data_IF_165352566449
#
_entry.id   IF_165352566449
#
_cell.length_a   1.000
_cell.length_b   1.000
_cell.length_c   1.000
_cell.angle_alpha   90.00
_cell.angle_beta   90.00
_cell.angle_gamma   90.00
#
_symmetry.space_group_name_H-M   'P 1'
#
loop_
_entity.id
_entity.type
_entity.pdbx_description
1 polymer ?
#
# COMPACT_ATOMS: atom_id res chain seq x y z
N UNK A 1 45.99 -0.01 -1.46
CA UNK A 1 44.73 -0.19 -2.14
C UNK A 1 43.45 0.78 -1.66
N UNK A 2 43.41 1.48 -2.53
CA UNK A 2 41.94 2.94 -2.39
C UNK A 2 40.80 2.45 -2.03
N UNK A 3 40.00 2.30 -0.93
CA UNK A 3 38.71 2.17 -1.00
C UNK A 3 37.80 2.14 -1.71
N UNK A 4 36.73 1.22 -2.15
CA UNK A 4 36.14 1.24 -2.93
C UNK A 4 34.55 2.05 -2.03
N UNK A 5 33.92 2.98 -2.48
CA UNK A 5 33.09 3.35 -2.18
C UNK A 5 31.95 2.43 -1.75
N UNK A 6 31.30 2.48 -0.65
CA UNK A 6 30.06 1.01 -0.47
C UNK A 6 28.92 2.24 -0.83
N UNK A 7 28.26 1.60 -2.27
CA UNK A 7 27.51 1.74 -2.47
C UNK A 7 26.05 0.79 -1.21
N UNK A 8 25.71 2.33 -0.65
CA UNK A 8 24.14 1.96 -0.07
C UNK A 8 23.65 2.45 -1.47
N UNK A 9 22.09 2.20 -2.01
CA UNK A 9 20.80 3.00 -2.07
C UNK A 9 20.42 2.24 -1.70
N UNK A 10 19.07 2.65 -1.10
CA UNK A 10 17.49 2.45 -1.05
C UNK A 10 16.89 2.64 -2.22
N UNK A 11 16.90 1.36 -2.75
CA UNK A 11 15.97 1.87 -4.14
C UNK A 11 14.52 2.51 -3.98
N UNK A 12 14.54 3.72 -4.89
CA UNK A 12 13.49 4.63 -5.30
C UNK A 12 12.50 4.69 -6.46
N UNK A 13 11.72 5.37 -6.51
CA UNK A 13 10.68 5.06 -7.75
C UNK A 13 9.47 4.15 -7.43
N UNK A 14 9.15 3.53 -9.00
CA UNK A 14 8.31 2.50 -8.79
C UNK A 14 8.21 1.46 -9.16
N UNK A 15 9.57 0.74 -9.00
CA UNK A 15 10.01 -0.97 -9.15
C UNK A 15 9.01 -1.24 -8.97
N UNK A 16 7.94 -1.80 -8.25
CA UNK A 16 7.10 -3.05 -7.64
C UNK A 16 5.63 -2.58 -8.04
N UNK A 17 5.38 -1.29 -8.41
CA UNK A 17 4.18 -0.90 -8.86
C UNK A 17 3.10 -1.98 -9.51
N UNK A 18 3.06 -2.85 -10.29
CA UNK A 18 2.57 -4.20 -10.59
C UNK A 18 2.14 -4.72 -9.26
N UNK A 19 3.08 -5.36 -8.58
CA UNK A 19 2.72 -5.99 -7.57
C UNK A 19 1.41 -5.21 -6.32
N UNK A 20 2.31 -3.91 -6.28
CA UNK A 20 1.44 -3.34 -5.37
C UNK A 20 -0.10 -3.55 -5.93
N UNK A 21 0.12 -2.60 -7.23
CA UNK A 21 -1.64 -2.45 -7.64
C UNK A 21 -2.04 -4.10 -7.56
N UNK A 22 -2.06 -5.46 -7.50
CA UNK A 22 -1.99 -6.48 -7.60
C UNK A 22 -2.63 -6.92 -6.50
N UNK A 23 -1.98 -6.36 -5.09
CA UNK A 23 -2.23 -6.78 -3.73
C UNK A 23 -3.31 -5.70 -3.32
N UNK A 24 -3.71 -4.34 -3.80
CA UNK A 24 -4.60 -3.53 -3.29
C UNK A 24 -5.99 -4.44 -4.27
N UNK A 25 -5.78 -5.04 -5.46
CA UNK A 25 -6.77 -5.97 -5.99
C UNK A 25 -7.05 -7.00 -4.96
N UNK A 26 -5.94 -7.79 -4.74
CA UNK A 26 -6.44 -9.01 -4.13
C UNK A 26 -7.07 -8.51 -2.43
N UNK A 27 -6.86 -7.52 -1.94
CA UNK A 27 -7.55 -6.92 -0.51
C UNK A 27 -8.92 -6.60 -0.87
N UNK A 28 -9.34 -6.15 -2.20
CA UNK A 28 -10.75 -5.99 -2.25
C UNK A 28 -11.23 -7.31 -2.82
N UNK A 29 -10.78 -7.92 -3.11
CA UNK A 29 -11.27 -9.51 -3.53
C UNK A 29 -11.38 -10.40 -2.17
N UNK A 30 -10.70 -10.33 -1.33
CA UNK A 30 -10.81 -11.04 -0.23
C UNK A 30 -11.48 -10.53 1.33
N UNK A 31 -11.27 -8.81 0.95
CA UNK A 31 -12.24 -8.22 2.28
C UNK A 31 -13.68 -7.76 1.31
N UNK A 32 -13.81 -7.46 0.31
CA UNK A 32 -14.72 -7.15 -0.70
C UNK A 32 -14.95 -5.46 -0.18
N UNK A 33 -15.29 -4.89 -0.91
CA UNK A 33 -15.62 -3.00 -1.11
C UNK A 33 -16.09 -2.83 0.69
N UNK A 34 -17.08 -3.60 1.03
CA UNK A 34 -17.65 -3.02 2.70
C UNK A 34 -16.90 -3.38 3.60
N UNK A 35 -15.89 -4.34 3.27
CA UNK A 35 -14.85 -4.71 4.33
C UNK A 35 -13.26 -3.95 4.23
N UNK A 36 -13.42 -3.01 3.36
CA UNK A 36 -12.35 -2.11 3.12
C UNK A 36 -12.73 -1.05 3.76
N UNK A 37 -13.94 -0.77 3.70
CA UNK A 37 -14.83 0.56 4.31
C UNK A 37 -14.27 0.23 5.78
N UNK A 38 -14.44 -0.58 6.14
CA UNK A 38 -14.44 -0.79 7.67
C UNK A 38 -13.18 -0.33 8.62
N UNK A 39 -12.02 0.14 7.13
CA UNK A 39 -10.63 0.31 7.66
C UNK A 39 -10.58 2.25 7.27
N UNK A 40 -11.84 2.96 7.08
CA UNK A 40 -11.40 3.80 6.52
C UNK A 40 -10.79 5.45 7.37
N UNK A 41 -10.73 4.86 8.82
CA UNK A 41 -10.18 5.35 9.75
C UNK A 41 -8.65 4.50 9.97
N UNK A 42 -7.91 5.63 9.46
CA UNK A 42 -6.38 5.35 9.91
C UNK A 42 -6.06 4.99 11.89
N UNK A 43 -4.50 4.16 11.91
CA UNK A 43 -4.62 4.13 13.40
C UNK A 43 -4.04 5.28 13.48
N UNK A 44 -4.63 5.89 14.83
CA UNK A 44 -4.60 7.39 15.39
C UNK A 44 -2.90 7.88 15.43
N UNK A 45 -2.33 8.31 15.57
CA UNK A 45 -0.81 8.93 15.71
C UNK A 45 -0.96 8.67 17.69
N UNK A 46 -1.60 9.19 18.27
CA UNK A 46 -1.87 9.12 19.97
C UNK A 46 -1.93 7.96 19.98
N UNK A 47 -2.40 6.50 19.64
CA UNK A 47 -2.55 5.24 19.38
C UNK A 47 -1.24 4.45 19.21
N UNK A 48 -0.08 5.40 18.54
CA UNK A 48 0.81 4.37 18.06
C UNK A 48 2.42 5.30 18.59
N UNK A 49 2.20 6.51 19.55
CA UNK A 49 2.88 7.30 20.44
C UNK A 49 3.65 6.31 21.14
N UNK A 50 4.89 6.50 21.42
CA UNK A 50 5.81 6.32 22.25
C UNK A 50 7.25 7.13 22.73
N UNK A 51 6.74 7.55 24.13
CA UNK A 51 7.68 8.51 24.78
C UNK A 51 8.42 7.38 25.45
N UNK A 52 9.69 8.46 25.14
CA UNK A 52 11.01 8.24 25.79
C UNK A 52 11.30 7.19 27.23
N UNK A 53 10.11 7.90 28.23
CA UNK A 53 9.88 7.88 29.63
C UNK A 53 8.82 6.57 29.85
N UNK A 54 8.70 6.09 28.80
CA UNK A 54 7.88 4.75 29.10
C UNK A 54 8.36 3.39 29.17
N UNK A 55 8.02 2.62 29.25
CA UNK A 55 8.49 1.20 29.68
C UNK A 55 8.47 0.74 28.64
N UNK A 56 9.65 -0.05 28.25
CA UNK A 56 10.14 -0.47 26.89
C UNK A 56 9.01 -1.73 26.23
N UNK A 57 8.75 -2.34 27.45
CA UNK A 57 7.53 -3.73 26.85
C UNK A 57 6.57 -2.85 27.09
N UNK A 58 5.97 -2.81 27.96
CA UNK A 58 4.51 -2.06 28.21
C UNK A 58 4.01 -1.54 27.25
N UNK A 59 4.82 -0.41 26.93
CA UNK A 59 4.43 0.30 25.88
C UNK A 59 4.92 0.14 24.30
N UNK A 60 5.61 -1.20 23.98
CA UNK A 60 5.70 -2.11 22.57
C UNK A 60 4.43 -2.61 23.03
N UNK A 61 3.35 -3.33 24.14
CA UNK A 61 2.31 -4.10 23.98
C UNK A 61 1.45 -3.29 23.84
N UNK A 62 1.37 -1.65 24.06
CA UNK A 62 0.27 -1.17 24.31
C UNK A 62 0.07 -1.19 22.80
N UNK A 63 0.84 -0.55 21.99
CA UNK A 63 0.89 0.14 20.49
C UNK A 63 0.24 -0.97 19.59
N UNK A 64 1.38 -2.54 19.83
CA UNK A 64 0.61 -3.75 19.13
C UNK A 64 -0.87 -3.99 19.50
N UNK A 65 -1.29 -3.64 20.66
CA UNK A 65 -2.66 -3.99 21.25
C UNK A 65 -3.55 -2.92 20.29
N UNK A 66 -3.47 -1.37 19.96
CA UNK A 66 -3.29 -0.91 19.45
C UNK A 66 -4.08 -0.96 18.17
N UNK A 67 -2.77 -1.76 17.07
CA UNK A 67 -2.85 -2.25 16.00
C UNK A 67 -3.71 -3.91 16.10
N UNK A 68 -3.96 -4.46 16.63
CA UNK A 68 -4.53 -5.72 16.94
C UNK A 68 -6.04 -4.88 16.74
N UNK A 69 -6.43 -4.48 17.08
CA UNK A 69 -8.18 -3.64 17.16
C UNK A 69 -8.01 -3.06 15.92
N UNK A 70 -7.01 -2.03 15.41
CA UNK A 70 -7.55 -1.24 14.35
C UNK A 70 -7.31 -2.59 13.05
N UNK A 71 -6.00 -3.45 12.98
CA UNK A 71 -6.82 -4.89 11.92
C UNK A 71 -8.05 -5.80 12.37
N UNK A 72 -8.94 -5.20 13.30
CA UNK A 72 -9.91 -6.25 14.27
C UNK A 72 -9.68 -7.46 14.12
N UNK A 73 -8.45 -8.09 14.69
CA UNK A 73 -8.07 -8.91 15.04
C UNK A 73 -9.02 -9.51 16.21
N UNK A 74 -9.39 -10.71 16.54
CA UNK A 74 -9.92 -11.30 17.94
C UNK A 74 -8.70 -10.28 18.63
N UNK A 75 -9.34 -9.92 19.95
CA UNK A 75 -8.53 -9.48 21.04
C UNK A 75 -7.77 -10.65 21.85
N UNK A 76 -6.63 -10.54 21.82
CA UNK A 76 -5.98 -11.63 22.60
C UNK A 76 -4.70 -10.77 22.99
N UNK A 77 -3.93 -11.53 24.08
CA UNK A 77 -2.57 -11.12 24.82
C UNK A 77 -1.29 -11.17 23.61
N UNK A 78 -1.01 -9.45 23.20
CA UNK A 78 0.14 -9.45 22.63
C UNK A 78 1.42 -9.26 23.47
N UNK A 79 2.15 -10.26 23.00
CA UNK A 79 3.74 -10.10 23.98
C UNK A 79 4.87 -9.69 22.93
N UNK A 80 4.88 -8.58 23.23
CA UNK A 80 6.62 -7.54 21.98
C UNK A 80 7.92 -8.44 22.99
N UNK A 81 9.11 -9.36 22.51
CA UNK A 81 10.50 -9.50 22.76
C UNK A 81 11.05 -8.76 22.08
N UNK A 82 12.12 -8.41 22.51
CA UNK A 82 13.21 -7.86 21.82
C UNK A 82 14.23 -9.07 21.83
N UNK A 83 15.09 -9.27 20.68
CA UNK A 83 15.80 -9.82 20.51
C UNK A 83 17.22 -9.70 19.42
N UNK A 84 18.52 -10.09 19.10
CA UNK A 84 19.39 -9.56 18.59
C UNK A 84 18.97 -10.31 17.03
N UNK A 85 19.16 -10.07 15.68
CA UNK A 85 18.33 -10.70 14.54
C UNK A 85 18.33 -9.74 13.19
N UNK A 86 18.15 -10.63 12.27
CA UNK A 86 18.35 -10.08 10.78
C UNK A 86 17.41 -8.86 10.51
N UNK A 87 16.07 -8.99 10.45
CA UNK A 87 15.13 -8.60 10.19
C UNK A 87 14.92 -7.43 11.45
N UNK A 88 13.48 -6.82 11.01
CA UNK A 88 13.10 -5.94 12.31
C UNK A 88 12.17 -6.56 12.84
N UNK A 89 11.26 -7.73 12.75
CA UNK A 89 10.82 -8.06 13.48
C UNK A 89 10.46 -9.51 12.77
N UNK A 90 9.53 -10.41 13.48
CA UNK A 90 8.69 -11.59 12.64
C UNK A 90 7.49 -11.74 13.91
N UNK A 91 6.83 -12.04 13.33
CA UNK A 91 5.46 -13.09 14.19
C UNK A 91 5.47 -14.66 14.25
N UNK A 92 5.01 -14.48 15.20
CA UNK A 92 4.24 -16.31 15.05
C UNK A 92 2.59 -16.68 14.56
N UNK A 93 2.54 -16.87 13.40
CA UNK A 93 1.11 -17.09 12.67
C UNK A 93 0.53 -17.82 13.54
N UNK A 94 0.65 -19.10 13.94
CA UNK A 94 0.39 -20.16 14.97
C UNK A 94 -1.27 -19.27 15.46
N UNK A 95 -1.82 -20.56 15.33
CA UNK A 95 -3.11 -20.12 16.61
C UNK A 95 -2.68 -20.65 17.56
N UNK A 96 -2.51 -19.40 19.19
CA UNK A 96 -2.57 -19.55 20.08
C UNK A 96 -3.32 -18.61 20.91
N UNK A 97 -3.82 -18.68 22.14
CA UNK A 97 -4.60 -17.69 22.82
C UNK A 97 -3.83 -16.57 22.58
N UNK A 98 -2.61 -16.27 22.10
CA UNK A 98 -1.92 -14.81 22.11
C UNK A 98 -1.10 -14.76 21.06
N UNK A 99 -0.50 -13.74 20.76
CA UNK A 99 0.37 -12.73 19.84
C UNK A 99 1.47 -12.81 20.01
N UNK A 100 2.56 -12.82 19.69
CA UNK A 100 4.04 -13.13 19.78
C UNK A 100 4.71 -12.52 18.88
N UNK A 101 4.97 -11.49 19.07
CA UNK A 101 5.92 -10.69 18.31
C UNK A 101 7.23 -10.24 18.67
N UNK A 102 8.23 -10.56 17.65
CA UNK A 102 10.00 -10.43 18.10
C UNK A 102 10.19 -9.22 17.58
N UNK A 103 10.84 -8.67 17.73
CA UNK A 103 11.22 -7.01 17.18
C UNK A 103 13.11 -7.16 17.84
N UNK A 104 13.70 -6.58 16.71
CA UNK A 104 15.35 -6.68 16.50
C UNK A 104 15.58 -5.30 18.01
N UNK A 105 16.74 -5.71 18.76
CA UNK A 105 17.34 -5.19 19.77
C UNK A 105 17.52 -3.67 19.46
N UNK A 106 17.61 -3.03 18.50
CA UNK A 106 17.88 -2.17 17.92
C UNK A 106 16.73 -1.01 18.37
N UNK A 107 15.97 -1.69 18.15
CA UNK A 107 14.68 -0.64 18.70
C UNK A 107 14.52 -0.36 19.86
N UNK A 108 15.23 -0.72 20.98
CA UNK A 108 15.61 -0.86 21.97
C UNK A 108 16.01 1.03 22.69
N UNK A 109 16.41 1.21 21.35
CA UNK A 109 17.09 3.12 21.13
C UNK A 109 16.47 3.63 19.99
N UNK A 110 15.88 3.03 19.18
CA UNK A 110 14.84 3.59 18.41
C UNK A 110 13.92 3.20 18.57
N UNK A 111 12.53 3.79 19.68
CA UNK A 111 11.36 3.23 20.11
C UNK A 111 10.35 3.73 19.17
N UNK A 112 10.78 5.49 18.23
CA UNK A 112 9.70 6.13 17.69
C UNK A 112 9.99 4.89 16.41
N UNK A 113 10.43 3.69 15.92
CA UNK A 113 10.26 3.38 14.99
C UNK A 113 9.58 1.61 14.98
N UNK A 114 8.95 1.50 16.81
CA UNK A 114 8.34 0.49 17.01
C UNK A 114 6.90 0.36 16.75
N UNK A 115 6.22 1.47 16.04
CA UNK A 115 4.64 1.30 15.59
C UNK A 115 5.07 0.85 14.08
N UNK A 116 6.31 1.44 13.69
CA UNK A 116 6.41 0.73 12.15
C UNK A 116 6.81 -0.39 12.05
N UNK A 117 7.31 -1.17 13.33
CA UNK A 117 8.07 -2.68 13.10
C UNK A 117 6.54 -3.25 13.43
N UNK A 118 5.86 -2.96 13.98
CA UNK A 118 4.40 -3.80 14.82
C UNK A 118 3.61 -3.46 13.46
N UNK A 119 3.48 -2.66 12.42
CA UNK A 119 2.50 -2.33 11.67
C UNK A 119 2.81 -3.13 10.76
N UNK A 120 3.86 -3.60 10.29
CA UNK A 120 4.40 -4.49 9.35
C UNK A 120 4.44 -6.06 10.11
N UNK A 121 4.67 -6.11 11.31
CA UNK A 121 4.53 -7.76 11.76
C UNK A 121 2.70 -8.22 12.06
N UNK A 122 1.97 -7.02 12.81
CA UNK A 122 0.87 -7.32 12.83
C UNK A 122 -0.11 -7.63 11.30
N UNK A 123 0.13 -6.82 10.45
CA UNK A 123 -0.25 -6.97 9.40
C UNK A 123 0.20 -8.68 9.04
N UNK A 124 0.86 -9.41 8.92
CA UNK A 124 1.28 -10.21 8.70
C UNK A 124 0.42 -11.73 8.84
N UNK A 125 0.00 -11.14 10.43
CA UNK A 125 -1.33 -11.58 11.15
C UNK A 125 -2.31 -11.52 10.45
N UNK A 126 -2.81 -10.48 10.38
CA UNK A 126 -4.01 -10.35 9.31
C UNK A 126 -4.39 -11.45 8.20
N UNK A 127 -3.00 -10.64 7.35
CA UNK A 127 -3.20 -11.66 6.12
C UNK A 127 -3.07 -13.11 5.98
N UNK A 128 -2.46 -13.68 7.27
CA UNK A 128 -2.92 -15.08 7.33
C UNK A 128 -3.97 -15.51 7.75
N UNK A 129 -5.00 -14.73 8.57
CA UNK A 129 -6.00 -14.63 9.03
C UNK A 129 -6.98 -15.13 7.62
N UNK A 130 -6.78 -13.82 6.98
CA UNK A 130 -7.35 -14.36 5.82
C UNK A 130 -6.95 -15.02 4.70
N UNK A 131 -5.89 -15.53 4.88
CA UNK A 131 -5.36 -16.70 4.05
C UNK A 131 -5.07 -16.15 3.05
N UNK A 132 -4.62 -14.85 2.58
CA UNK A 132 -4.16 -14.07 2.15
C UNK A 132 -2.59 -13.89 1.35
N UNK A 133 -2.24 -14.85 0.69
CA UNK A 133 -0.38 -15.14 0.46
C UNK A 133 -0.30 -14.65 -1.37
N UNK A 134 0.75 -14.07 -1.50
CA UNK A 134 1.56 -14.18 -2.80
C UNK A 134 2.48 -15.04 -2.64
N UNK A 135 2.51 -15.41 -4.31
CA UNK A 135 3.78 -16.67 -4.37
C UNK A 135 5.38 -15.88 -4.25
N UNK A 136 6.18 -16.64 -3.54
CA UNK A 136 7.62 -16.33 -2.85
C UNK A 136 7.58 -15.28 -1.75
N UNK A 137 8.42 -14.72 -1.20
CA UNK A 137 8.66 -13.87 0.03
C UNK A 137 8.20 -12.51 -0.42
N UNK A 138 9.29 -12.20 -1.52
CA UNK A 138 9.52 -10.63 -2.41
C UNK A 138 8.07 -10.37 -2.31
N UNK A 139 7.41 -11.02 -2.99
CA UNK A 139 5.70 -10.17 -3.37
C UNK A 139 5.11 -10.91 -2.01
N UNK A 140 5.25 -11.58 -1.10
CA UNK A 140 4.61 -11.61 -0.08
C UNK A 140 4.29 -10.36 1.30
N UNK A 141 5.90 -10.27 0.94
CA UNK A 141 6.01 -8.69 1.64
C UNK A 141 5.78 -7.20 1.18
N UNK A 142 5.80 -7.61 -0.08
CA UNK A 142 5.05 -5.77 -0.48
C UNK A 142 3.76 -6.08 -0.67
N UNK A 143 2.83 -7.24 -0.54
CA UNK A 143 1.73 -7.56 -0.30
C UNK A 143 1.34 -6.70 1.44
N UNK A 144 1.92 -7.26 2.14
CA UNK A 144 2.06 -7.18 3.84
C UNK A 144 2.60 -5.32 3.86
N UNK A 145 3.63 -5.07 3.30
CA UNK A 145 3.30 -3.75 3.10
C UNK A 145 2.25 -2.52 2.77
N UNK A 146 1.51 -3.22 1.34
CA UNK A 146 0.92 -2.43 0.90
C UNK A 146 -0.25 -2.69 1.64
N UNK A 147 -0.94 -4.00 2.12
CA UNK A 147 -1.92 -3.79 3.39
C UNK A 147 -2.04 -3.05 4.56
N UNK A 148 -0.55 -2.75 5.10
CA UNK A 148 -0.38 -2.26 6.25
C UNK A 148 -0.49 -0.71 5.87
N UNK A 149 -0.52 -0.24 4.91
CA UNK A 149 -0.66 0.91 4.22
C UNK A 149 -2.36 1.67 4.04
N UNK A 150 -2.58 0.60 3.40
CA UNK A 150 -3.63 0.95 2.41
C UNK A 150 -4.83 0.50 3.49
N UNK A 151 -4.82 -0.26 4.64
CA UNK A 151 -5.64 -0.14 5.58
C UNK A 151 -5.41 0.39 6.81
N UNK A 152 -4.56 1.36 6.49
CA UNK A 152 -4.40 2.21 7.85
C UNK A 152 -3.70 2.68 8.82
N UNK A 153 -2.77 1.76 8.91
CA UNK A 153 -1.04 1.76 9.35
C UNK A 153 0.12 1.64 9.64
N UNK A 154 0.15 2.38 8.03
CA UNK A 154 1.44 1.82 7.27
C UNK A 154 2.08 3.24 6.81
N UNK A 155 1.15 4.45 7.02
CA UNK A 155 1.44 5.92 7.21
C UNK A 155 2.79 6.33 8.32
N UNK A 156 3.04 5.05 9.39
CA UNK A 156 4.31 4.78 10.64
C UNK A 156 5.55 4.23 9.71
N UNK A 157 5.23 3.58 8.62
CA UNK A 157 6.43 2.57 7.92
C UNK A 157 7.10 3.61 7.16
N UNK A 158 6.00 4.35 6.35
CA UNK A 158 6.54 5.44 5.56
C UNK A 158 7.70 6.63 6.45
N UNK A 159 6.70 7.31 7.73
CA UNK A 159 7.19 8.03 8.65
C UNK A 159 8.76 7.66 9.85
N UNK A 160 8.83 6.53 9.52
CA UNK A 160 10.03 5.59 9.92
C UNK A 160 11.06 5.65 9.04
N UNK A 161 11.03 6.25 7.98
CA UNK A 161 12.13 6.02 6.87
C UNK A 161 13.21 6.78 6.74
N UNK A 162 13.94 6.53 6.71
CA UNK A 162 15.47 7.40 7.26
C UNK A 162 16.46 7.17 6.39
N UNK A 163 16.86 8.41 5.70
CA UNK A 163 18.19 7.89 4.47
C UNK A 163 18.70 9.43 4.73
N UNK A 164 20.55 8.90 5.22
CA UNK A 164 21.10 10.37 4.87
C UNK A 164 22.62 9.58 4.37
N UNK A 165 23.50 10.35 4.31
CA UNK A 165 24.51 10.63 3.69
C UNK A 165 25.58 9.13 4.20
N UNK A 166 25.17 8.72 5.60
CA UNK A 166 26.22 7.48 5.90
C UNK A 166 25.55 6.19 6.56
N UNK A 167 23.77 6.52 6.57
CA UNK A 167 23.42 4.83 6.85
C UNK A 167 21.97 5.60 6.20
N UNK A 168 21.60 4.48 6.08
CA UNK A 168 19.94 4.25 5.52
C UNK A 168 19.17 3.61 6.18
N UNK A 169 17.66 3.23 6.92
CA UNK A 169 16.69 2.56 7.66
C UNK A 169 15.34 2.18 7.10
N UNK A 170 15.21 1.22 6.60
CA UNK A 170 14.34 0.44 5.20
C UNK A 170 13.70 -0.02 6.33
N UNK A 171 12.25 -0.17 6.23
CA UNK A 171 11.61 -0.79 7.44
C UNK A 171 10.22 -1.31 6.05
N UNK A 172 10.15 -2.11 5.89
CA UNK A 172 9.45 -2.96 4.83
C UNK A 172 10.48 -3.17 3.37
N UNK A 173 9.74 -3.80 2.38
CA UNK A 173 9.89 -3.88 1.22
C UNK A 173 9.55 -2.52 0.05
N UNK A 174 8.94 -2.25 0.20
CA UNK A 174 8.33 -0.89 -0.84
C UNK A 174 9.11 -0.02 -0.74
N UNK A 175 9.58 0.82 -1.84
CA UNK A 175 10.46 2.02 -1.74
C UNK A 175 9.58 3.19 -1.31
N UNK A 176 10.20 4.29 -0.75
CA UNK A 176 8.98 5.64 0.03
C UNK A 176 8.23 5.67 -1.21
N UNK A 177 8.73 6.36 -2.44
CA UNK A 177 7.65 6.58 -3.33
C UNK A 177 6.34 5.63 -3.49
N UNK A 178 6.50 4.48 -3.32
CA UNK A 178 5.31 3.17 -3.58
C UNK A 178 4.80 3.42 -2.44
N UNK A 179 5.12 3.59 -1.06
CA UNK A 179 4.39 3.90 0.40
C UNK A 179 3.59 4.81 0.04
N UNK A 180 4.38 6.32 -0.02
CA UNK A 180 3.46 7.25 -0.69
C UNK A 180 2.26 6.87 -1.85
N UNK A 181 2.65 6.38 -2.85
CA UNK A 181 1.35 6.01 -3.70
C UNK A 181 0.21 4.82 -3.22
N UNK A 182 0.69 3.87 -2.19
CA UNK A 182 -0.50 3.55 -1.79
C UNK A 182 -0.84 4.15 -0.25
N UNK A 183 -0.63 5.20 0.61
CA UNK A 183 -1.05 6.14 1.22
C UNK A 183 -2.22 7.23 0.52
N UNK A 184 -1.75 7.52 -1.23
CA UNK A 184 -2.29 8.39 -1.49
C UNK A 184 -3.42 7.83 -2.39
N UNK A 185 -3.30 6.68 -2.93
CA UNK A 185 -4.65 5.30 -2.79
C UNK A 185 -5.79 5.63 -1.89
N UNK A 186 -5.12 5.04 -1.36
CA UNK A 186 -6.05 5.40 0.58
C UNK A 186 -6.88 6.46 0.61
N UNK A 187 -5.77 8.09 0.55
CA UNK A 187 -6.57 9.31 0.70
C UNK A 187 -7.28 9.33 -0.06
N UNK A 188 -7.57 9.21 -1.42
CA UNK A 188 -8.14 9.39 -2.45
C UNK A 188 -9.77 8.46 -2.30
N UNK A 189 -9.36 6.99 -1.57
CA UNK A 189 -10.94 6.38 -1.57
C UNK A 189 -11.65 7.30 -0.18
N UNK A 190 -11.09 7.60 0.87
CA UNK A 190 -11.24 7.25 1.91
C UNK A 190 -11.28 9.18 2.27
N UNK A 191 -11.03 10.17 1.61
CA UNK A 191 -10.79 11.83 1.66
C UNK A 191 -9.97 11.75 3.35
N UNK A 192 -8.98 11.05 3.61
CA UNK A 192 -8.09 11.28 4.42
C UNK A 192 -7.04 11.61 4.35
N UNK A 193 -6.47 12.45 4.63
CA UNK A 193 -4.59 13.04 3.99
C UNK A 193 -3.35 12.65 5.40
N UNK A 194 -2.94 11.31 5.24
CA UNK A 194 -2.13 11.43 6.21
C UNK A 194 -0.96 12.43 7.00
N UNK A 195 -0.48 13.50 5.80
CA UNK A 195 0.69 14.11 5.63
C UNK A 195 0.84 14.97 7.03
N UNK A 196 -0.20 15.61 7.88
CA UNK A 196 -0.28 16.02 8.82
C UNK A 196 0.64 15.32 9.97
N UNK A 197 0.67 13.78 9.43
CA UNK A 197 1.23 13.13 10.77
C UNK A 197 3.01 12.42 10.68
N UNK A 198 3.06 13.22 9.63
CA UNK A 198 4.67 12.71 9.46
C UNK A 198 5.07 13.55 9.78
N UNK A 199 6.67 12.95 10.58
CA UNK A 199 7.89 13.69 11.12
C UNK A 199 8.62 13.21 10.82
N UNK A 200 8.95 12.91 9.11
CA UNK A 200 10.17 12.69 8.66
C UNK A 200 9.86 13.60 7.43
N UNK A 201 11.12 14.82 6.82
CA UNK A 201 10.64 15.30 5.70
C UNK A 201 11.31 14.58 4.44
N UNK A 202 11.73 13.18 4.58
CA UNK A 202 11.41 12.01 3.09
C UNK A 202 10.19 11.66 3.19
N UNK A 203 9.16 11.33 4.63
CA UNK A 203 8.03 10.67 4.18
C UNK A 203 7.33 12.16 3.39
N UNK A 204 7.49 13.44 3.66
CA UNK A 204 6.54 14.43 2.80
C UNK A 204 7.02 13.95 1.22
N UNK A 205 8.09 14.39 0.99
CA UNK A 205 8.72 13.92 -0.60
C UNK A 205 7.75 13.00 -0.79
N UNK A 206 8.16 11.45 -0.73
CA UNK A 206 7.66 10.73 -1.37
C UNK A 206 6.32 10.45 -1.16
N UNK A 207 5.67 10.87 -0.55
CA UNK A 207 3.94 11.29 -0.50
C UNK A 207 3.33 11.74 -1.25
N UNK A 208 4.32 12.73 -1.91
CA UNK A 208 3.62 14.46 -3.08
C UNK A 208 4.18 12.98 -4.12
N UNK A 209 5.46 12.38 -4.56
CA UNK A 209 5.03 12.11 -5.70
C UNK A 209 4.82 10.66 -5.50
N UNK A 210 4.04 9.97 -5.05
CA UNK A 210 3.17 8.67 -4.89
C UNK A 210 2.10 9.63 -5.49
N UNK A 211 1.29 10.10 -4.51
CA UNK A 211 0.24 11.22 -4.67
C UNK A 211 0.31 11.36 -5.74
N UNK A 212 1.71 12.20 -6.85
CA UNK A 212 1.27 12.80 -8.12
C UNK A 212 1.00 11.15 -9.05
N UNK A 213 1.58 10.37 -8.69
CA UNK A 213 1.74 8.80 -9.54
C UNK A 213 -0.19 8.54 -9.24
N UNK A 214 -0.35 8.29 -7.92
CA UNK A 214 -2.30 8.03 -7.86
C UNK A 214 -3.19 8.89 -8.54
N UNK A 215 -3.23 10.23 -8.70
CA UNK A 215 -3.91 10.93 -9.56
C UNK A 215 -3.06 10.84 -11.07
N UNK A 216 -2.25 10.78 -11.23
CA UNK A 216 -2.18 10.48 -12.82
C UNK A 216 -2.78 9.10 -13.48
N UNK A 217 -3.21 7.83 -12.28
CA UNK A 217 -3.92 6.70 -12.07
C UNK A 217 -5.68 6.98 -12.32
N UNK A 218 -5.69 7.94 -11.48
CA UNK A 218 -7.23 8.66 -11.62
C UNK A 218 -7.75 8.87 -12.49
N UNK A 219 -7.12 9.52 -12.89
CA UNK A 219 -7.26 10.25 -14.85
C UNK A 219 -7.06 9.31 -15.82
N UNK A 220 -6.44 8.22 -16.03
CA UNK A 220 -6.22 7.39 -16.78
C UNK A 220 -7.83 6.79 -17.61
N UNK A 221 -8.67 6.34 -16.80
CA UNK A 221 -10.08 6.25 -17.07
C UNK A 221 -10.15 6.87 -18.20
N UNK A 222 -11.18 6.08 -19.29
CA UNK A 222 -10.80 5.86 -20.92
C UNK A 222 -11.38 7.40 -20.97
N UNK A 223 -10.32 8.10 -21.43
CA UNK A 223 -10.81 9.56 -21.88
C UNK A 223 -11.14 10.58 -20.81
N UNK A 224 -11.15 10.17 -19.57
CA UNK A 224 -11.67 11.03 -18.51
C UNK A 224 -10.62 12.44 -18.02
N UNK A 225 -9.60 12.30 -18.44
CA UNK A 225 -9.05 13.74 -18.25
C UNK A 225 -7.88 13.97 -19.93
N UNK A 226 -8.30 13.04 -21.05
CA UNK A 226 -7.55 13.09 -21.84
C UNK A 226 -7.83 14.52 -22.70
N UNK A 227 -6.82 15.25 -23.09
CA UNK A 227 -6.59 16.23 -24.01
C UNK A 227 -6.84 15.56 -25.58
N UNK A 228 -6.63 16.71 -26.48
CA UNK A 228 -6.90 16.16 -28.12
C UNK A 228 -5.64 15.61 -28.44
N UNK A 229 -4.54 15.13 -28.18
CA UNK A 229 -3.48 14.26 -28.64
C UNK A 229 -3.96 12.86 -28.21
N UNK A 230 -4.03 12.92 -26.78
CA UNK A 230 -4.48 11.21 -26.54
C UNK A 230 -6.09 10.87 -26.82
N UNK A 231 -7.16 11.61 -27.24
CA UNK A 231 -8.04 11.03 -27.47
C UNK A 231 -7.71 11.09 -29.63
N UNK A 232 -6.77 11.26 -30.26
CA UNK A 232 -6.41 11.27 -31.21
C UNK A 232 -5.84 9.81 -31.10
N UNK A 233 -4.64 9.79 -30.29
CA UNK A 233 -4.41 7.71 -30.54
C UNK A 233 -5.06 7.51 -29.76
N UNK A 234 -6.23 7.51 -28.91
CA UNK A 234 -7.05 6.69 -28.38
C UNK A 234 -7.91 5.70 -29.64
N UNK A 235 -8.45 6.77 -30.78
CA UNK A 235 -9.04 6.65 -31.93
C UNK A 235 -8.38 6.05 -32.64
N UNK A 236 -7.07 6.16 -33.03
CA UNK A 236 -5.99 5.11 -33.28
C UNK A 236 -5.95 4.24 -33.18
N UNK A 237 -5.92 4.18 -32.12
CA UNK A 237 -5.86 2.35 -31.66
C UNK A 237 -6.69 1.65 -31.09
N UNK A 238 -7.95 2.44 -31.28
CA UNK A 238 -9.58 1.69 -31.58
C UNK A 238 -9.24 1.02 -32.96
N UNK A 239 -8.82 1.65 -33.91
CA UNK A 239 -8.74 1.48 -35.65
C UNK A 239 -7.95 0.31 -35.46
N UNK A 240 -7.01 0.26 -34.86
CA UNK A 240 -5.96 -1.25 -35.11
C UNK A 240 -5.70 -2.20 -34.08
N UNK A 241 -7.14 -2.07 -33.40
CA UNK A 241 -7.00 -2.99 -32.06
C UNK A 241 -5.51 -2.92 -31.47
N UNK A 242 -5.23 -1.76 -31.41
CA UNK A 242 -3.86 -2.12 -29.90
C UNK A 242 -4.35 -1.56 -28.72
N UNK A 243 -3.17 -1.60 -27.81
CA UNK A 243 -3.16 -1.51 -26.84
C UNK A 243 -2.59 0.18 -26.07
N UNK A 244 -3.21 0.83 -25.15
CA UNK A 244 -2.61 2.01 -24.76
C UNK A 244 -1.68 1.78 -23.81
N UNK A 245 -0.64 2.80 -24.15
CA UNK A 245 0.44 2.85 -23.71
C UNK A 245 0.45 2.63 -22.00
N UNK A 246 1.66 1.86 -21.97
CA UNK A 246 1.64 1.06 -20.33
C UNK A 246 0.51 0.61 -20.00
N UNK A 247 -0.35 -0.20 -21.18
CA UNK A 247 -1.41 -1.39 -20.26
C UNK A 247 -2.93 -0.39 -20.42
N UNK A 248 -2.98 0.94 -20.08
CA UNK A 248 -4.11 1.50 -19.59
C UNK A 248 -5.20 1.57 -20.01
N UNK A 249 -5.39 0.76 -21.25
CA UNK A 249 -6.37 0.35 -22.20
C UNK A 249 -6.22 -0.86 -23.09
N UNK A 250 -6.92 -1.40 -23.57
CA UNK A 250 -6.66 -2.42 -24.46
C UNK A 250 -7.75 -2.88 -25.35
N UNK A 251 -8.34 -2.64 -26.45
CA UNK A 251 -9.48 -3.10 -27.34
C UNK A 251 -9.58 -4.82 -27.75
N UNK A 252 -10.55 -5.27 -27.64
CA UNK A 252 -11.27 -6.72 -27.70
C UNK A 252 -12.45 -6.79 -28.71
N UNK A 253 -12.53 -7.53 -29.54
CA UNK A 253 -13.31 -7.73 -30.41
C UNK A 253 -14.34 -8.88 -29.40
N UNK A 254 -15.49 -8.42 -29.22
CA UNK A 254 -16.58 -9.59 -28.73
C UNK A 254 -17.71 -9.71 -29.91
N UNK A 255 -18.71 -10.91 -29.24
CA UNK A 255 -19.58 -11.41 -30.29
C UNK A 255 -20.90 -10.21 -30.62
N UNK A 256 -20.52 -8.97 -29.14
CA UNK A 256 -21.70 -7.91 -29.30
C UNK A 256 -20.80 -6.95 -29.73
N UNK A 257 -20.03 -6.65 -30.15
CA UNK A 257 -19.08 -5.70 -30.77
C UNK A 257 -17.71 -5.51 -29.74
N UNK A 258 -17.37 -4.26 -30.42
CA UNK A 258 -15.97 -3.53 -29.70
C UNK A 258 -16.07 -3.45 -28.56
N UNK A 259 -15.35 -3.99 -27.49
CA UNK A 259 -15.06 -3.63 -26.02
C UNK A 259 -13.49 -3.02 -25.63
N UNK A 260 -13.52 -2.09 -24.67
CA UNK A 260 -12.63 -1.57 -24.10
C UNK A 260 -12.28 -2.06 -22.84
N UNK A 261 -11.13 -3.05 -22.14
CA UNK A 261 -10.40 -3.34 -21.40
C UNK A 261 -9.60 -1.88 -20.66
N UNK A 262 -9.88 -1.82 -19.28
CA UNK A 262 -9.37 -0.61 -18.35
C UNK A 262 -8.99 -1.14 -17.01
N UNK A 263 -8.32 -0.87 -16.15
CA UNK A 263 -7.93 -1.08 -14.64
C UNK A 263 -9.19 0.09 -13.90
N UNK A 264 -9.49 -0.51 -12.92
CA UNK A 264 -10.38 0.63 -12.27
C UNK A 264 -9.10 1.16 -11.51
N UNK A 265 -9.09 2.80 -11.52
CA UNK A 265 -8.40 3.31 -10.69
C UNK A 265 -8.17 3.87 -8.95
N UNK A 266 -9.27 2.73 -8.87
CA UNK A 266 -9.62 2.66 -6.88
C UNK A 266 -9.39 1.16 -6.73
N UNK A 267 -9.35 -0.22 -7.54
CA UNK A 267 -8.59 -1.25 -6.85
C UNK A 267 -8.26 -1.57 -8.12
N UNK A 268 -7.70 -1.44 -9.33
CA UNK A 268 -6.76 -1.96 -10.09
C UNK A 268 -7.71 -3.23 -11.32
N UNK A 269 -8.53 -3.71 -10.62
CA UNK A 269 -9.46 -4.73 -11.63
C UNK A 269 -9.65 -4.44 -13.07
N UNK A 270 -9.46 -5.05 -14.26
CA UNK A 270 -9.52 -4.47 -15.30
C UNK A 270 -11.50 -4.63 -15.63
N UNK A 271 -12.10 -3.55 -15.71
CA UNK A 271 -13.33 -3.44 -16.21
C UNK A 271 -13.04 -3.36 -17.88
N UNK A 272 -14.39 -4.12 -18.73
CA UNK A 272 -14.48 -4.17 -20.00
C UNK A 272 -15.98 -3.66 -20.01
N UNK A 273 -15.74 -3.04 -21.24
CA UNK A 273 -17.01 -1.80 -21.44
C UNK A 273 -17.17 -1.97 -22.96
N UNK A 274 -18.44 -1.79 -23.62
CA UNK A 274 -18.92 -1.46 -24.87
C UNK A 274 -18.05 0.26 -25.09
N UNK A 275 -17.40 0.38 -26.80
CA UNK A 275 -17.33 1.27 -27.22
C UNK A 275 -18.13 2.42 -27.27
N UNK A 276 -18.70 3.14 -26.98
CA UNK A 276 -19.69 4.18 -27.51
C UNK A 276 -20.22 5.08 -26.92
N UNK A 277 -19.27 6.00 -26.70
CA UNK A 277 -19.24 7.37 -26.31
C UNK A 277 -19.22 7.25 -24.75
N UNK A 278 -19.85 8.56 -24.29
CA UNK A 278 -20.08 8.44 -22.53
C UNK A 278 -20.67 7.31 -21.96
N UNK A 279 -20.00 6.95 -20.80
CA UNK A 279 -20.46 5.58 -20.20
C UNK A 279 -20.09 5.59 -18.25
N UNK A 280 -21.22 5.57 -17.52
CA UNK A 280 -21.16 4.94 -16.83
C UNK A 280 -20.87 3.98 -16.24
N UNK A 281 -19.83 3.90 -15.35
CA UNK A 281 -19.33 2.54 -15.59
C UNK A 281 -18.81 1.95 -13.87
N UNK A 282 -19.92 0.91 -12.90
CA UNK A 282 -19.82 0.84 -11.93
C UNK A 282 -18.46 -0.66 -11.83
N UNK A 283 -17.36 -0.78 -11.42
CA UNK A 283 -16.32 -1.28 -10.82
C UNK A 283 -16.93 -2.44 -10.23
N UNK A 284 -17.01 -4.01 -10.87
CA UNK A 284 -17.62 -5.23 -10.02
C UNK A 284 -17.13 -5.12 -8.75
N UNK A 285 -15.89 -5.09 -8.61
CA UNK A 285 -15.06 -5.39 -7.28
C UNK A 285 -15.15 -4.56 -6.50
N UNK A 286 -14.70 -3.08 -6.47
CA UNK A 286 -14.77 -2.00 -6.02
C UNK A 286 -15.85 -1.31 -5.26
N UNK A 287 -16.88 -1.39 -6.57
CA UNK A 287 -18.40 -0.79 -6.51
C UNK A 287 -18.29 0.63 -6.90
N UNK A 288 -16.97 1.44 -6.94
CA UNK A 288 -16.40 2.81 -7.57
C UNK A 288 -16.97 2.86 -9.07
N UNK A 289 -17.70 4.11 -9.33
CA UNK A 289 -18.77 4.57 -10.23
C UNK A 289 -17.46 5.67 -10.81
N UNK A 290 -17.66 4.97 -11.77
CA UNK A 290 -16.49 5.73 -13.14
C UNK A 290 -16.93 6.31 -14.36
N UNK A 291 -16.59 7.70 -14.77
CA UNK A 291 -17.25 8.25 -15.58
C UNK A 291 -15.99 8.17 -16.76
N UNK A 292 -16.25 7.91 -18.00
CA UNK A 292 -15.28 7.06 -19.16
C UNK A 292 -16.13 8.05 -20.44
N UNK A 293 -15.12 8.04 -21.42
CA UNK A 293 -15.72 8.40 -22.44
C UNK A 293 -14.84 7.10 -23.76
N UNK A 294 -15.51 6.56 -24.20
CA UNK A 294 -15.08 5.22 -24.80
C UNK A 294 -15.34 5.53 -26.00
#
# INVERSE_FOLDING_TARGET
>A
MPDSPRRSPVEHGFPHLETVRSAITALYRRLSADGVQRFATSLAPVDAAFADADDLHLGAQRVARAMVHHYRLPDARVIVAFRSMEHAGSVELAAGPEYFVELNDRFRTHRRDIGAALSHEVAHVLLHRLGLEFPGTRDNEILTDTAAAYLGAGWLLLDAFREDATSSQKLGYLTPEEFGYVLAERALVFGEDPSPWFTSPQAYTAYAEGRARALRDAARAPLTAAGWAGRRRYALDRRTGSEGPGGSYAFETAADGLRVAFPCPVCHQRNRVPVRGRVRVRCALCRAVLDCTT
#
